data_IF_944088489388
#
_entry.id   IF_944088489388
#
_cell.length_a   1.000
_cell.length_b   1.000
_cell.length_c   1.000
_cell.angle_alpha   90.00
_cell.angle_beta   90.00
_cell.angle_gamma   90.00
#
_symmetry.space_group_name_H-M   'P 1'
#
loop_
_entity.id
_entity.type
_entity.pdbx_description
1 polymer ?
#
# COMPACT_ATOMS: atom_id res chain seq x y z
N UNK A 1 10.45 -5.70 -15.10
CA UNK A 1 12.04 -4.95 -14.36
C UNK A 1 12.84 -5.22 -15.90
N UNK A 2 12.96 -5.98 -16.48
CA UNK A 2 13.95 -6.19 -17.09
C UNK A 2 14.23 -4.73 -18.67
N UNK A 3 12.19 -4.51 -18.69
CA UNK A 3 12.33 -3.02 -19.27
C UNK A 3 13.05 -1.71 -18.65
N UNK A 4 12.76 -1.61 -17.41
CA UNK A 4 12.98 -0.36 -16.68
C UNK A 4 14.71 -0.75 -16.32
N UNK A 5 15.21 -1.30 -16.46
CA UNK A 5 16.86 -1.74 -16.31
C UNK A 5 17.61 -1.37 -17.50
N UNK A 6 16.39 -1.54 -18.80
CA UNK A 6 17.01 -1.51 -20.31
C UNK A 6 17.05 -0.09 -20.31
N UNK A 7 15.85 1.03 -19.90
CA UNK A 7 15.63 2.14 -20.24
C UNK A 7 16.80 2.95 -19.36
N UNK A 8 17.16 2.53 -18.03
CA UNK A 8 18.05 2.87 -17.15
C UNK A 8 19.78 3.07 -18.18
N UNK A 9 20.06 1.99 -18.31
CA UNK A 9 21.27 1.60 -19.05
C UNK A 9 21.54 2.76 -20.27
N UNK A 10 20.55 2.75 -20.63
CA UNK A 10 20.44 3.63 -21.98
C UNK A 10 20.30 5.03 -21.81
N UNK A 11 19.85 5.68 -20.88
CA UNK A 11 19.95 6.81 -20.25
C UNK A 11 21.00 6.94 -19.97
N UNK A 12 21.26 6.53 -18.73
CA UNK A 12 23.04 6.44 -18.61
C UNK A 12 24.06 6.52 -19.39
N UNK A 13 23.97 5.38 -19.93
CA UNK A 13 24.96 5.45 -21.50
C UNK A 13 24.94 7.19 -22.66
N UNK A 14 23.67 7.57 -22.58
CA UNK A 14 23.37 8.27 -23.68
C UNK A 14 24.04 9.62 -23.02
N UNK A 15 23.52 10.06 -21.59
CA UNK A 15 24.05 11.24 -20.69
C UNK A 15 25.77 11.29 -20.98
N UNK A 16 26.61 9.99 -20.27
CA UNK A 16 27.73 9.69 -20.28
C UNK A 16 28.54 9.80 -21.35
N UNK A 17 27.88 9.99 -22.88
CA UNK A 17 28.57 10.30 -23.75
C UNK A 17 28.04 11.41 -24.54
N UNK A 18 27.34 12.31 -23.68
CA UNK A 18 26.77 13.84 -24.13
C UNK A 18 27.40 15.09 -22.73
N UNK A 19 27.84 14.38 -21.41
CA UNK A 19 28.08 14.98 -20.40
C UNK A 19 29.43 14.76 -20.29
N UNK A 20 30.60 15.27 -19.91
CA UNK A 20 31.80 15.56 -20.10
C UNK A 20 32.55 16.05 -18.51
N UNK A 21 33.43 15.46 -17.77
CA UNK A 21 34.40 15.72 -16.61
C UNK A 21 33.42 15.83 -15.50
N UNK A 22 33.57 17.26 -14.73
CA UNK A 22 32.71 17.16 -13.48
C UNK A 22 30.83 17.18 -13.42
N UNK A 23 30.68 18.04 -14.59
CA UNK A 23 29.36 17.82 -14.86
C UNK A 23 28.41 16.12 -15.24
N UNK A 24 29.18 15.41 -15.73
CA UNK A 24 29.50 13.92 -16.09
C UNK A 24 28.60 13.39 -14.53
N UNK A 25 29.55 13.22 -14.05
CA UNK A 25 29.62 12.80 -12.68
C UNK A 25 28.32 13.14 -11.84
N UNK A 26 27.74 14.43 -11.38
CA UNK A 26 27.21 14.95 -10.61
C UNK A 26 25.46 14.68 -11.11
N UNK A 27 25.55 14.77 -12.74
CA UNK A 27 23.73 14.94 -13.15
C UNK A 27 23.45 13.83 -14.10
N UNK A 28 24.53 13.13 -14.62
CA UNK A 28 24.01 11.56 -15.36
C UNK A 28 23.32 10.79 -14.34
N UNK A 29 23.39 10.25 -13.01
CA UNK A 29 22.55 9.63 -12.18
C UNK A 29 21.36 10.02 -12.26
N UNK A 30 21.62 11.22 -11.81
CA UNK A 30 20.47 12.07 -11.61
C UNK A 30 19.39 12.25 -12.18
N UNK A 31 19.86 12.67 -13.30
CA UNK A 31 18.41 12.70 -14.93
C UNK A 31 18.42 11.82 -15.38
N UNK A 32 19.09 10.42 -14.90
CA UNK A 32 18.79 9.31 -16.17
C UNK A 32 17.94 8.46 -14.58
N UNK A 33 18.23 8.68 -13.37
CA UNK A 33 16.80 7.87 -12.72
C UNK A 33 16.00 9.03 -12.79
N UNK A 34 15.64 10.24 -13.22
CA UNK A 34 14.40 11.33 -13.00
C UNK A 34 13.88 10.85 -14.37
N UNK A 35 14.26 10.71 -15.48
CA UNK A 35 13.96 10.41 -16.53
C UNK A 35 13.95 8.99 -17.01
N UNK A 36 13.92 8.20 -16.02
CA UNK A 36 13.81 6.55 -16.30
C UNK A 36 12.18 6.41 -15.04
N UNK A 37 12.08 7.25 -14.43
CA UNK A 37 10.76 6.87 -13.45
C UNK A 37 9.71 8.05 -14.07
N UNK A 38 9.75 9.07 -15.00
CA UNK A 38 9.00 9.54 -15.79
C UNK A 38 8.58 8.47 -16.61
N UNK A 39 9.79 8.02 -17.54
CA UNK A 39 9.23 6.85 -18.64
C UNK A 39 8.62 5.15 -18.02
N UNK A 40 8.86 5.41 -16.90
CA UNK A 40 8.41 4.25 -16.38
C UNK A 40 6.92 4.39 -15.82
N UNK A 41 6.50 5.56 -15.32
CA UNK A 41 5.21 5.67 -15.42
C UNK A 41 4.27 5.93 -16.18
N UNK A 42 5.01 6.82 -17.09
CA UNK A 42 4.29 7.31 -18.72
C UNK A 42 3.51 6.35 -19.28
N UNK A 43 4.79 5.54 -19.41
CA UNK A 43 4.63 4.58 -20.58
C UNK A 43 4.62 2.78 -20.34
N UNK A 44 6.35 2.53 -19.21
CA UNK A 44 6.08 0.97 -18.79
C UNK A 44 4.45 0.86 -18.35
N UNK A 45 4.32 1.48 -16.74
CA UNK A 45 3.07 1.29 -16.05
C UNK A 45 1.62 1.12 -17.16
N UNK A 46 1.52 1.72 -17.85
CA UNK A 46 0.20 1.34 -18.76
C UNK A 46 0.23 0.27 -19.85
N UNK A 47 1.44 0.01 -19.95
CA UNK A 47 1.91 -1.37 -21.16
C UNK A 47 1.55 -2.69 -20.17
N UNK A 48 2.56 -2.65 -18.79
CA UNK A 48 2.52 -3.39 -17.53
C UNK A 48 0.63 -3.98 -17.56
N UNK A 49 -0.17 -2.52 -16.99
CA UNK A 49 -1.08 -2.69 -17.02
C UNK A 49 -2.17 -3.60 -17.37
N UNK A 50 -1.93 -2.87 -19.11
CA UNK A 50 -2.62 -4.07 -20.20
C UNK A 50 -2.39 -5.46 -20.45
N UNK A 51 -1.03 -5.50 -20.10
CA UNK A 51 -0.37 -6.87 -20.27
C UNK A 51 -0.75 -7.91 -18.89
N UNK A 52 -0.59 -7.35 -18.13
CA UNK A 52 -1.13 -8.60 -16.31
C UNK A 52 -2.73 -8.71 -16.36
N UNK A 53 -3.38 -7.90 -17.12
CA UNK A 53 -5.30 -8.27 -17.23
C UNK A 53 -5.66 -8.50 -16.61
N UNK A 54 -5.56 -8.49 -15.35
CA UNK A 54 -6.39 -8.15 -14.01
C UNK A 54 -5.42 -9.55 -13.18
N UNK A 55 -4.93 -10.32 -13.71
CA UNK A 55 -4.00 -11.53 -13.05
C UNK A 55 -3.50 -11.25 -11.89
N UNK A 56 -3.73 -12.40 -10.57
CA UNK A 56 -3.12 -11.80 -9.60
C UNK A 56 -1.56 -12.05 -9.41
N UNK A 57 -1.04 -10.95 -8.89
CA UNK A 57 0.32 -10.01 -8.93
C UNK A 57 0.99 -11.25 -7.83
N UNK A 58 1.73 -12.50 -8.15
CA UNK A 58 2.90 -13.29 -8.03
C UNK A 58 4.33 -12.85 -8.62
N UNK A 59 4.70 -12.38 -7.79
CA UNK A 59 6.25 -12.56 -7.80
C UNK A 59 7.02 -13.92 -7.88
N UNK A 60 8.04 -13.97 -7.21
CA UNK A 60 9.07 -15.08 -6.59
C UNK A 60 7.97 -15.92 -5.52
N UNK A 61 6.95 -15.58 -4.67
CA UNK A 61 6.19 -15.64 -3.78
C UNK A 61 4.74 -15.03 -4.05
N UNK A 62 4.24 -15.59 -2.86
CA UNK A 62 2.63 -13.96 -2.24
C UNK A 62 3.36 -13.03 -1.60
N UNK A 63 2.69 -11.97 -2.08
CA UNK A 63 2.66 -10.89 -1.58
C UNK A 63 2.09 -10.59 0.39
N UNK A 64 3.41 -10.61 1.20
CA UNK A 64 2.83 -10.52 2.37
C UNK A 64 2.83 -8.81 2.74
N UNK A 65 1.59 -8.59 2.51
CA UNK A 65 1.12 -7.01 2.37
C UNK A 65 1.02 -6.54 4.43
N UNK A 66 0.91 -7.92 4.80
CA UNK A 66 0.39 -7.38 6.37
C UNK A 66 1.89 -6.47 7.11
N UNK A 67 3.23 -7.58 6.86
CA UNK A 67 4.32 -7.17 7.45
C UNK A 67 5.15 -6.04 6.74
N UNK A 68 4.60 -5.43 6.02
CA UNK A 68 5.01 -3.29 5.67
C UNK A 68 5.47 -2.84 6.77
N UNK A 69 6.15 -1.88 6.78
CA UNK A 69 7.16 -1.17 8.07
C UNK A 69 6.11 0.52 7.82
N UNK A 70 5.97 0.70 9.31
CA UNK A 70 5.09 1.86 9.31
C UNK A 70 5.90 2.61 10.05
N UNK A 71 5.63 4.55 10.05
CA UNK A 71 5.66 4.98 11.64
C UNK A 71 4.94 4.43 12.55
N UNK A 72 5.07 4.71 13.55
CA UNK A 72 4.46 3.99 14.93
C UNK A 72 3.37 5.57 15.39
N UNK A 73 2.43 5.55 15.38
CA UNK A 73 1.70 6.78 16.16
C UNK A 73 2.26 6.98 17.54
N UNK A 74 2.37 8.80 17.39
CA UNK A 74 3.03 9.64 18.59
C UNK A 74 2.46 9.35 19.81
N UNK A 75 1.22 8.72 19.85
CA UNK A 75 0.42 8.37 20.96
C UNK A 75 0.30 7.01 21.05
N UNK A 76 0.89 6.37 20.26
CA UNK A 76 0.59 4.61 20.93
C UNK A 76 1.95 4.31 21.57
N UNK A 77 1.75 3.27 22.88
CA UNK A 77 3.02 2.68 23.17
C UNK A 77 2.83 0.94 22.98
N UNK A 78 2.22 1.02 22.34
CA UNK A 78 2.30 -0.94 22.20
C UNK A 78 3.05 -1.04 21.98
N UNK A 79 3.64 -2.32 21.95
CA UNK A 79 5.02 -3.44 21.81
C UNK A 79 4.89 -3.81 20.29
N UNK A 80 3.68 -4.10 20.17
CA UNK A 80 3.14 -4.86 18.61
C UNK A 80 3.08 -6.46 18.93
N UNK A 81 2.19 -6.64 18.28
CA UNK A 81 1.54 -8.44 18.50
C UNK A 81 2.13 -9.20 17.77
N UNK A 82 3.19 -8.84 16.78
CA UNK A 82 3.70 -9.69 15.20
C UNK A 82 4.62 -10.06 16.10
N UNK A 83 5.10 -11.57 15.97
CA UNK A 83 6.37 -12.16 16.67
C UNK A 83 7.42 -12.28 15.98
N UNK A 84 7.15 -11.79 14.87
CA UNK A 84 8.74 -11.10 13.93
C UNK A 84 9.05 -9.84 13.81
N UNK A 85 7.97 -9.00 14.05
CA UNK A 85 8.16 -7.36 13.70
C UNK A 85 7.96 -6.38 14.43
N UNK A 86 7.40 -7.26 15.77
CA UNK A 86 6.93 -6.23 17.54
C UNK A 86 5.89 -4.97 16.24
N UNK A 87 6.26 -4.18 16.98
CA UNK A 87 5.22 -2.63 16.53
C UNK A 87 6.02 -1.90 15.58
N UNK A 88 6.63 -3.05 14.62
CA UNK A 88 7.11 -1.97 13.14
C UNK A 88 6.78 -2.91 12.37
N UNK A 89 5.50 -3.24 12.80
CA UNK A 89 4.87 -3.81 10.90
C UNK A 89 3.17 -3.37 11.53
N UNK A 90 2.51 -3.68 10.18
CA UNK A 90 0.87 -3.63 10.03
C UNK A 90 0.52 -4.33 10.66
N UNK A 91 0.81 -5.31 10.62
CA UNK A 91 -0.05 -6.34 11.35
C UNK A 91 0.12 -6.62 13.05
N UNK A 92 1.15 -6.17 13.53
CA UNK A 92 1.99 -6.14 14.91
C UNK A 92 1.03 -4.93 15.62
N UNK A 93 0.47 -4.21 14.84
CA UNK A 93 -0.25 -2.63 15.38
C UNK A 93 -1.26 -2.28 15.21
N UNK A 94 -2.03 -3.31 13.91
CA UNK A 94 -3.38 -3.06 13.53
C UNK A 94 -3.95 -4.25 13.20
N UNK A 95 -3.72 -5.66 14.20
CA UNK A 95 -4.67 -6.84 14.06
C UNK A 95 -5.65 -6.41 14.63
N UNK A 96 -6.76 -7.58 14.93
CA UNK A 96 -7.18 -7.43 16.17
C UNK A 96 -6.72 -8.13 17.44
N UNK A 97 -5.93 -8.86 17.55
CA UNK A 97 -5.40 -9.21 19.11
C UNK A 97 -4.31 -8.14 19.28
N UNK A 98 -4.06 -7.31 18.23
CA UNK A 98 -3.23 -6.60 18.54
C UNK A 98 -3.72 -4.91 19.06
N UNK A 99 -5.00 -4.73 18.71
CA UNK A 99 -6.32 -3.85 19.17
C UNK A 99 -6.57 -4.52 20.96
N UNK A 100 -6.96 -5.64 21.18
CA UNK A 100 -7.20 -6.43 22.01
C UNK A 100 -6.74 -6.43 23.08
N UNK A 101 -5.06 -6.50 22.95
CA UNK A 101 -4.03 -6.39 23.88
C UNK A 101 -3.79 -5.19 24.08
N UNK A 102 -3.14 -4.17 23.67
CA UNK A 102 -3.06 -2.83 23.09
C UNK A 102 -4.23 -2.24 24.28
N UNK A 103 -5.62 -2.24 24.26
CA UNK A 103 -6.69 -1.51 25.17
C UNK A 103 -7.27 -2.47 25.98
N UNK A 104 -6.85 -3.61 26.64
CA UNK A 104 -7.31 -4.46 27.26
C UNK A 104 -8.47 -4.90 27.53
N UNK A 105 -9.41 -4.78 26.42
CA UNK A 105 -10.71 -5.05 25.84
C UNK A 105 -10.89 -5.53 24.49
N UNK A 106 -12.16 -6.19 24.21
CA UNK A 106 -12.44 -6.23 22.35
C UNK A 106 -12.55 -5.16 21.86
N UNK A 107 -12.32 -5.38 20.77
CA UNK A 107 -12.22 -4.45 19.64
C UNK A 107 -14.11 -3.39 19.54
N UNK A 108 -14.64 -4.79 19.92
CA UNK A 108 -16.18 -4.62 19.88
C UNK A 108 -16.99 -3.38 20.92
N UNK A 109 -16.39 -3.63 22.17
CA UNK A 109 -16.34 -2.79 23.40
C UNK A 109 -15.83 -1.27 23.54
N UNK A 110 -14.74 -0.59 22.40
CA UNK A 110 -14.13 0.26 22.04
C UNK A 110 -15.58 1.12 22.17
N UNK A 111 -15.72 2.32 22.43
CA UNK A 111 -16.98 3.48 22.10
C UNK A 111 -16.23 3.92 20.76
N UNK A 112 -17.11 4.60 19.91
CA UNK A 112 -16.99 5.49 18.41
C UNK A 112 -15.89 6.27 18.82
N UNK A 113 -16.31 7.28 19.53
CA UNK A 113 -15.06 8.09 20.14
C UNK A 113 -13.82 8.29 20.76
N UNK A 114 -13.22 7.56 21.04
CA UNK A 114 -12.29 6.18 21.38
C UNK A 114 -11.03 6.80 20.29
N UNK A 115 -10.19 7.78 21.00
CA UNK A 115 -8.67 8.15 20.27
C UNK A 115 -8.30 6.28 19.63
N UNK A 116 -8.88 5.35 19.85
CA UNK A 116 -8.19 4.00 19.55
C UNK A 116 -8.49 3.64 18.09
N UNK A 117 -9.42 4.29 17.62
CA UNK A 117 -10.00 4.43 16.31
C UNK A 117 -9.31 5.41 15.10
N UNK A 118 -8.92 6.42 15.81
CA UNK A 118 -7.72 7.54 15.14
C UNK A 118 -6.40 6.70 14.86
N UNK A 119 -6.12 5.78 15.71
CA UNK A 119 -4.60 5.05 15.94
C UNK A 119 -4.75 4.25 15.18
N UNK A 120 -5.53 3.46 15.05
CA UNK A 120 -6.02 2.16 14.12
C UNK A 120 -6.17 2.64 12.45
N UNK A 121 -7.17 4.00 12.35
CA UNK A 121 -7.35 4.03 10.64
C UNK A 121 -6.07 5.01 10.26
N UNK A 122 -4.41 5.61 11.51
CA UNK A 122 -3.65 6.45 10.83
C UNK A 122 -2.75 4.83 10.84
N UNK A 123 -2.76 3.37 11.00
CA UNK A 123 -2.11 3.17 10.39
C UNK A 123 -2.11 1.94 9.13
N UNK A 124 -3.87 2.08 9.19
CA UNK A 124 -4.32 1.26 7.60
C UNK A 124 -4.37 2.31 6.35
N UNK A 125 -4.56 3.78 7.04
CA UNK A 125 -4.09 5.04 6.22
C UNK A 125 -2.64 4.51 5.67
N UNK A 126 -1.91 4.48 6.46
CA UNK A 126 -0.41 4.44 5.90
C UNK A 126 -0.11 3.25 5.16
N UNK A 127 -0.80 2.07 5.63
CA UNK A 127 -0.99 0.94 4.67
C UNK A 127 -1.17 1.15 3.33
N UNK A 128 -2.12 1.49 3.38
CA UNK A 128 -3.31 2.23 1.70
C UNK A 128 -2.02 2.66 1.12
N UNK A 129 -1.48 4.22 1.99
CA UNK A 129 -0.74 4.76 1.13
C UNK A 129 0.42 4.45 -0.03
N UNK A 130 1.15 3.53 1.34
CA UNK A 130 2.00 2.57 0.73
C UNK A 130 1.57 1.31 -1.09
N UNK A 131 0.73 1.08 -0.57
CA UNK A 131 0.31 0.16 -1.63
C UNK A 131 -0.31 1.24 -2.80
N UNK A 132 -0.78 2.29 -2.98
CA UNK A 132 -1.07 3.56 -3.26
C UNK A 132 0.10 3.96 -4.65
N UNK A 133 1.03 4.25 -3.53
CA UNK A 133 2.55 4.50 -3.97
C UNK A 133 2.79 3.65 -4.55
N UNK A 134 3.30 2.15 -4.52
CA UNK A 134 3.78 1.28 -5.27
C UNK A 134 2.75 0.45 -6.67
N UNK A 135 1.22 -0.17 -6.30
CA UNK A 135 0.84 -0.68 -6.49
C UNK A 135 -0.35 0.24 -7.82
N UNK A 136 -0.73 1.22 -7.83
CA UNK A 136 -1.20 1.99 -7.98
C UNK A 136 -2.99 1.60 -8.28
N UNK A 137 -3.45 1.22 -7.15
CA UNK A 137 -5.15 0.59 -7.71
C UNK A 137 -5.49 1.07 -7.85
N UNK A 138 -6.77 0.88 -8.74
CA UNK A 138 -7.76 1.44 -8.99
C UNK A 138 -8.91 1.44 -7.75
N UNK A 139 -8.61 0.81 -6.86
CA UNK A 139 -9.74 0.47 -5.78
C UNK A 139 -8.55 -0.05 -4.83
N UNK A 140 -9.15 -0.14 -2.95
CA UNK A 140 -8.68 -0.55 -2.36
C UNK A 140 -9.89 -1.04 -1.09
N UNK A 141 -9.39 -2.38 -1.35
CA UNK A 141 -11.12 -2.99 -0.55
C UNK A 141 -10.05 -3.60 0.61
N UNK A 142 -10.27 -3.33 1.98
CA UNK A 142 -10.33 -3.34 3.65
C UNK A 142 -11.94 -4.28 4.06
N UNK A 143 -10.86 -5.59 4.13
CA UNK A 143 -12.21 -6.99 4.74
C UNK A 143 -11.42 -7.04 6.27
N UNK A 144 -12.11 -8.09 6.76
CA UNK A 144 -11.86 -9.02 8.28
C UNK A 144 -12.67 -8.18 9.46
N UNK A 145 -12.53 -8.81 10.06
CA UNK A 145 -13.35 -8.00 11.62
C UNK A 145 -13.24 -7.27 11.91
N UNK A 146 -12.03 -6.59 11.77
CA UNK A 146 -11.72 -5.02 12.61
C UNK A 146 -12.44 -4.01 11.19
N UNK A 147 -12.38 -4.17 9.90
CA UNK A 147 -12.93 -3.25 9.22
C UNK A 147 -14.68 -2.88 9.04
N UNK A 148 -15.38 -3.97 9.88
CA UNK A 148 -16.52 -3.86 10.24
C UNK A 148 -17.11 -2.65 10.51
N UNK A 149 -16.39 -2.19 11.45
CA UNK A 149 -16.51 -0.99 12.17
C UNK A 149 -16.86 0.17 11.42
N UNK A 150 -18.12 1.17 10.85
CA UNK A 150 -18.72 1.96 9.79
C UNK A 150 -17.97 3.01 10.27
N UNK A 151 -17.80 3.67 11.67
CA UNK A 151 -16.80 4.79 12.05
C UNK A 151 -15.44 4.77 11.45
N UNK A 152 -14.56 3.79 10.84
CA UNK A 152 -13.36 3.70 10.92
C UNK A 152 -12.80 3.88 9.36
N UNK A 153 -14.32 3.49 7.94
CA UNK A 153 -13.43 4.16 6.66
C UNK A 153 -13.28 5.75 6.81
N UNK A 154 -14.63 6.76 7.18
CA UNK A 154 -14.07 8.04 7.10
C UNK A 154 -13.11 8.49 7.95
N UNK A 155 -12.26 7.62 9.33
CA UNK A 155 -11.32 8.31 9.81
C UNK A 155 -9.93 7.54 8.75
N UNK A 156 -9.81 6.43 8.31
CA UNK A 156 -8.85 6.03 7.41
C UNK A 156 -9.16 6.93 6.20
N UNK A 157 -9.86 7.40 5.37
CA UNK A 157 -9.75 8.02 4.34
C UNK A 157 -9.35 9.83 4.89
N UNK A 158 -9.86 10.21 5.82
CA UNK A 158 -9.27 11.52 6.38
C UNK A 158 -7.73 11.37 6.94
N UNK A 159 -6.90 10.25 7.36
CA UNK A 159 -5.70 10.18 7.53
C UNK A 159 -5.29 10.17 6.61
N UNK A 160 -5.85 9.15 5.37
CA UNK A 160 -4.61 8.99 3.69
C UNK A 160 -4.93 10.51 3.29
N UNK A 161 -5.74 11.09 3.40
CA UNK A 161 -5.92 12.43 2.92
C UNK A 161 -4.79 13.53 3.27
N UNK A 162 -4.62 13.65 4.75
CA UNK A 162 -3.32 14.45 5.57
C UNK A 162 -1.79 13.66 4.64
N UNK A 163 -2.38 12.34 5.14
CA UNK A 163 -0.83 11.90 4.69
C UNK A 163 -0.27 11.83 3.23
N UNK A 164 -1.08 11.95 2.82
CA UNK A 164 -0.96 11.79 1.16
C UNK A 164 -0.82 12.93 0.34
N UNK A 165 -0.96 14.44 1.53
CA UNK A 165 -0.46 15.84 1.22
C UNK A 165 -1.03 15.97 -0.36
N UNK A 166 -2.21 15.57 -1.03
CA UNK A 166 -2.48 15.97 -2.22
C UNK A 166 -0.70 15.76 -3.39
N UNK A 167 -0.09 14.42 -2.82
CA UNK A 167 1.05 14.78 -3.85
C UNK A 167 0.62 14.08 -5.22
N UNK A 168 -0.39 12.67 -5.06
CA UNK A 168 -0.61 11.59 -6.36
C UNK A 168 -2.26 12.29 -7.01
N UNK A 169 -2.69 12.16 -7.63
CA UNK A 169 -4.27 12.11 -7.94
C UNK A 169 -4.34 10.81 -7.37
N UNK A 170 -6.01 10.05 -6.62
CA UNK A 170 -6.30 9.22 -6.64
C UNK A 170 -8.10 9.11 -7.20
N UNK A 171 -8.55 8.19 -7.27
CA UNK A 171 -10.09 8.51 -7.92
C UNK A 171 -10.91 8.74 -6.01
N UNK A 172 -11.95 9.71 -6.48
CA UNK A 172 -12.50 9.76 -5.20
C UNK A 172 -12.98 8.52 -3.86
N UNK A 173 -12.40 9.17 -2.63
CA UNK A 173 -11.57 8.58 -1.08
C UNK A 173 -12.86 7.62 -1.17
N UNK A 174 -14.40 8.06 -1.41
CA UNK A 174 -15.60 6.99 -1.07
C UNK A 174 -15.72 5.94 -2.15
N UNK A 175 -15.27 6.66 -2.91
CA UNK A 175 -14.92 4.93 -4.09
C UNK A 175 -13.56 3.92 -4.09
N UNK A 176 -12.70 4.92 -3.37
CA UNK A 176 -11.54 4.42 -3.59
C UNK A 176 -11.04 3.28 -2.51
N UNK A 177 -11.29 3.83 -1.41
CA UNK A 177 -11.30 3.14 -0.44
C UNK A 177 -12.68 3.03 0.41
N UNK A 178 -12.83 1.41 0.17
CA UNK A 178 -14.06 0.63 0.40
C UNK A 178 -14.38 -0.49 1.60
N UNK A 179 -14.87 -0.73 2.16
CA UNK A 179 -15.25 -1.62 2.81
C UNK A 179 -15.60 -3.08 2.10
N UNK A 180 -15.38 -4.22 2.28
CA UNK A 180 -15.38 -5.50 1.47
C UNK A 180 -17.31 -5.63 1.18
N UNK A 181 -17.75 -5.13 0.13
CA UNK A 181 -19.28 -5.63 0.16
C UNK A 181 -19.61 -6.67 0.51
N UNK A 182 -19.32 -8.03 0.27
CA UNK A 182 -19.40 -9.36 0.61
C UNK A 182 -19.65 -9.89 1.85
N UNK A 183 -19.09 -9.32 3.12
CA UNK A 183 -18.90 -9.12 4.54
C UNK A 183 -17.79 -10.83 4.40
N UNK A 184 -18.12 -11.62 5.03
CA UNK A 184 -16.98 -12.66 5.47
C UNK A 184 -16.62 -13.47 4.57
N UNK A 185 -17.77 -13.92 3.02
CA UNK A 185 -17.96 -14.69 2.21
C UNK A 185 -16.69 -14.16 1.05
N UNK A 186 -16.12 -13.18 1.71
CA UNK A 186 -15.00 -12.96 0.19
C UNK A 186 -13.92 -13.86 -0.49
N UNK A 187 -13.35 -14.93 0.40
CA UNK A 187 -11.74 -15.49 0.86
C UNK A 187 -12.67 -16.55 0.09
N UNK A 188 -14.24 -17.10 0.31
CA UNK A 188 -14.92 -18.22 -0.39
C UNK A 188 -15.15 -18.21 -1.59
N UNK A 189 -15.66 -17.22 -2.11
CA UNK A 189 -16.16 -16.71 -3.20
C UNK A 189 -15.08 -16.87 -4.22
N UNK A 190 -13.69 -16.09 -3.82
CA UNK A 190 -12.44 -15.94 -4.21
C UNK A 190 -11.73 -17.24 -4.77
N UNK A 191 -12.17 -18.75 -4.21
CA UNK A 191 -12.09 -19.44 -4.15
C UNK A 191 -12.37 -20.23 -5.46
N UNK A 192 -14.09 -20.26 -4.96
CA UNK A 192 -15.17 -20.47 -6.45
C UNK A 192 -14.58 -19.81 -7.90
N UNK A 193 -14.06 -18.66 -7.89
CA UNK A 193 -13.88 -18.17 -9.00
C UNK A 193 -12.22 -18.95 -9.46
N UNK A 194 -11.69 -18.90 -8.37
CA UNK A 194 -10.81 -19.31 -9.16
C UNK A 194 -10.80 -20.98 -9.93
N UNK A 195 -11.35 -21.38 -8.76
CA UNK A 195 -11.97 -23.13 -9.14
C UNK A 195 -12.22 -22.73 -10.83
N UNK A 196 -13.32 -22.47 -10.84
CA UNK A 196 -14.00 -21.53 -12.40
C UNK A 196 -12.80 -21.29 -13.52
N UNK A 197 -11.97 -20.30 -13.01
CA UNK A 197 -10.80 -19.76 -14.36
C UNK A 197 -9.96 -21.35 -14.71
N UNK A 198 -9.83 -22.34 -13.75
CA UNK A 198 -9.76 -23.49 -14.31
C UNK A 198 -10.22 -24.88 -15.27
N UNK A 199 -11.12 -24.53 -15.12
CA UNK A 199 -12.00 -25.15 -16.00
C UNK A 199 -12.57 -24.69 -17.63
#
# INVERSE_FOLDING_TARGET
>A
MIGVAFILANLEKFFHKHLKGAIDFTFTPMLSIILTGFITFIVVGPVLRIVSGGKLVAGYGHPEAGHIFLQKHPLDKYEGHCPFHGDNCLEGLAAGPAIEERWGRSAKEIPDDDVAWKIEAFYLAQAALDYTMILRPEKIVFGGGVPHREILFPLIRESFAEQMSDYLAVPDLDEYIVPVANGDNAGILGCFYLAKTLL
#
